data_IF_718613142799
#
_entry.id   IF_718613142799
#
_cell.length_a   1.000
_cell.length_b   1.000
_cell.length_c   1.000
_cell.angle_alpha   90.00
_cell.angle_beta   90.00
_cell.angle_gamma   90.00
#
_symmetry.space_group_name_H-M   'P 1'
#
loop_
_entity.id
_entity.type
_entity.pdbx_description
1 polymer ?
#
# COMPACT_ATOMS: atom_id res chain seq x y z
N UNK A 1 4.50 -5.00 25.74
CA UNK A 1 3.58 -4.65 25.13
C UNK A 1 3.75 -3.41 23.87
N UNK A 2 4.58 -3.34 22.53
CA UNK A 2 4.91 -2.19 21.88
C UNK A 2 3.69 -1.46 22.05
N UNK A 3 3.84 -0.01 22.51
CA UNK A 3 2.66 0.97 22.68
C UNK A 3 3.63 1.71 21.04
N UNK A 4 3.87 1.58 20.06
CA UNK A 4 3.56 2.34 18.68
C UNK A 4 3.02 2.55 18.29
N UNK A 5 1.62 3.55 18.63
CA UNK A 5 0.68 3.71 17.61
C UNK A 5 0.75 5.43 17.64
N UNK A 6 1.40 5.77 17.05
CA UNK A 6 1.59 7.69 16.53
C UNK A 6 1.29 7.61 15.43
N UNK A 7 -0.19 7.27 15.42
CA UNK A 7 -1.30 7.45 14.16
C UNK A 7 -0.77 6.89 12.76
N UNK A 8 -0.30 5.76 12.65
CA UNK A 8 0.17 4.95 11.09
C UNK A 8 -1.29 4.48 10.52
N UNK A 9 -1.80 4.63 9.24
CA UNK A 9 -2.72 4.28 8.48
C UNK A 9 -2.31 3.65 7.23
N UNK A 10 -2.76 1.88 7.12
CA UNK A 10 -2.78 1.08 6.55
C UNK A 10 -3.42 1.68 4.88
N UNK A 11 -2.70 2.03 4.18
CA UNK A 11 -3.06 1.95 2.85
C UNK A 11 -2.94 0.75 1.69
N UNK A 12 -4.06 0.70 1.20
CA UNK A 12 -4.09 0.06 0.18
C UNK A 12 -4.12 0.37 -1.79
N UNK A 13 -3.54 0.03 -2.27
CA UNK A 13 -2.96 0.48 -3.80
C UNK A 13 -3.05 -0.93 -4.54
N UNK A 14 -4.40 -0.63 -4.96
CA UNK A 14 -5.13 -1.35 -6.44
C UNK A 14 -4.13 -1.01 -8.03
N UNK A 15 -3.43 -1.53 -8.55
CA UNK A 15 -3.22 -1.29 -10.02
C UNK A 15 -3.18 -2.67 -10.79
N UNK A 16 -2.72 -2.28 -12.20
CA UNK A 16 -2.59 -3.65 -12.58
C UNK A 16 -1.13 -2.35 -13.50
N UNK A 17 -0.68 -4.18 -13.66
CA UNK A 17 0.97 -3.77 -14.15
C UNK A 17 1.20 -4.88 -15.43
N UNK A 18 1.14 -4.66 -16.65
CA UNK A 18 1.41 -5.06 -17.80
C UNK A 18 0.29 -5.79 -18.01
N UNK A 19 -1.18 -5.51 -17.35
CA UNK A 19 -2.69 -6.53 -17.69
C UNK A 19 -2.50 -7.55 -16.48
N UNK A 20 -1.46 -7.47 -15.53
CA UNK A 20 -1.79 -8.53 -14.20
C UNK A 20 -2.07 -7.69 -13.29
N UNK A 21 -3.21 -7.80 -12.42
CA UNK A 21 -3.80 -7.50 -11.51
C UNK A 21 -2.68 -7.30 -10.09
N UNK A 22 -2.31 -6.33 -9.56
CA UNK A 22 -1.95 -5.99 -8.67
C UNK A 22 -2.18 -5.21 -7.06
N UNK A 23 -1.63 -5.72 -6.26
CA UNK A 23 -2.38 -5.00 -4.78
C UNK A 23 -0.59 -4.54 -4.21
N UNK A 24 -0.79 -3.70 -3.84
CA UNK A 24 0.18 -2.88 -2.73
C UNK A 24 -0.11 -2.03 -1.80
N UNK A 25 0.84 -2.98 -0.29
CA UNK A 25 0.27 -1.77 0.71
C UNK A 25 1.16 -1.44 1.32
N UNK A 26 0.86 -0.08 1.75
CA UNK A 26 1.81 0.87 2.53
C UNK A 26 0.85 1.79 3.36
N UNK A 27 1.89 1.56 4.97
CA UNK A 27 1.50 2.02 5.88
C UNK A 27 2.00 4.30 5.73
N UNK A 28 1.55 5.24 6.03
CA UNK A 28 1.51 6.09 6.17
C UNK A 28 1.30 6.73 7.27
N UNK A 29 1.77 8.01 7.63
CA UNK A 29 1.32 8.79 9.00
C UNK A 29 -0.31 9.23 8.58
N UNK A 30 -0.62 9.44 10.22
CA UNK A 30 -2.11 9.62 10.30
C UNK A 30 -2.21 10.97 9.61
N UNK A 31 -2.40 12.14 9.03
CA UNK A 31 -2.37 13.28 8.29
C UNK A 31 -1.82 13.60 7.15
N UNK A 32 -1.41 12.75 6.18
CA UNK A 32 -0.88 12.53 4.79
C UNK A 32 -1.73 12.32 3.93
N UNK A 33 -1.81 12.92 2.64
CA UNK A 33 -2.42 12.78 1.78
C UNK A 33 -2.13 11.42 0.87
N UNK A 34 -2.42 10.13 1.09
CA UNK A 34 -1.74 9.00 1.12
C UNK A 34 -2.39 8.48 -0.04
N UNK A 35 -3.87 9.56 -0.70
CA UNK A 35 -3.88 8.77 -2.56
C UNK A 35 -3.31 9.53 -3.07
N UNK A 36 -2.26 10.86 -2.89
CA UNK A 36 -1.59 11.47 -4.34
C UNK A 36 -0.03 11.11 -3.99
N UNK A 37 0.32 10.72 -2.67
CA UNK A 37 1.31 10.62 -2.55
C UNK A 37 2.50 8.96 -3.18
N UNK A 38 0.66 8.20 -3.24
CA UNK A 38 1.11 6.53 -3.29
C UNK A 38 0.90 6.62 -5.03
N UNK A 39 0.13 7.89 -5.28
CA UNK A 39 -0.21 7.63 -6.75
C UNK A 39 1.34 8.12 -7.65
N UNK A 40 1.72 8.98 -7.22
CA UNK A 40 3.33 9.72 -7.93
C UNK A 40 4.14 8.04 -7.48
N UNK A 41 4.29 7.86 -6.49
CA UNK A 41 5.39 6.83 -5.83
C UNK A 41 4.97 5.75 -7.22
N UNK A 42 3.64 5.40 -6.89
CA UNK A 42 3.63 4.16 -7.99
C UNK A 42 3.96 4.43 -9.56
N UNK A 43 3.54 5.75 -9.94
CA UNK A 43 4.26 6.30 -11.39
C UNK A 43 5.79 6.08 -11.53
N UNK A 44 6.53 6.76 -10.54
CA UNK A 44 8.06 6.46 -10.11
C UNK A 44 8.81 5.01 -10.28
N UNK A 45 8.18 4.19 -9.21
CA UNK A 45 8.63 2.99 -8.99
C UNK A 45 8.15 2.19 -10.49
N UNK A 46 7.01 2.08 -11.01
CA UNK A 46 6.38 1.29 -11.95
C UNK A 46 6.36 1.80 -13.37
N UNK A 47 6.58 2.93 -13.32
CA UNK A 47 6.56 3.84 -14.55
C UNK A 47 5.49 3.93 -15.66
N UNK A 48 5.50 3.93 -16.59
CA UNK A 48 3.96 4.14 -17.61
C UNK A 48 3.14 2.83 -17.70
N UNK A 49 3.99 2.30 -17.24
CA UNK A 49 3.52 0.04 -17.48
C UNK A 49 2.51 -0.19 -16.16
N UNK A 50 2.00 1.18 -15.64
CA UNK A 50 1.34 0.71 -14.25
C UNK A 50 0.12 2.02 -14.23
N UNK A 51 -0.76 1.29 -14.05
CA UNK A 51 -2.27 1.92 -14.35
C UNK A 51 -2.63 1.66 -12.88
N UNK A 52 -2.96 3.13 -12.21
CA UNK A 52 -3.85 3.25 -10.96
C UNK A 52 -5.40 2.58 -11.04
N UNK A 53 -5.79 1.88 -10.70
CA UNK A 53 -7.47 1.19 -10.65
C UNK A 53 -7.79 1.75 -9.16
N UNK A 54 -6.88 2.04 -8.07
CA UNK A 54 -8.23 2.45 -6.52
C UNK A 54 -6.87 2.73 -5.88
N UNK A 55 -6.85 3.36 -5.06
CA UNK A 55 -6.22 4.00 -3.70
C UNK A 55 -7.17 4.19 -2.95
N UNK A 56 -6.64 3.57 -1.55
CA UNK A 56 -7.97 3.87 -0.78
C UNK A 56 -7.59 3.58 0.65
N UNK A 57 -7.58 3.60 2.20
CA UNK A 57 -7.20 3.50 3.17
C UNK A 57 -7.54 1.79 3.51
N UNK A 58 -7.04 0.93 4.09
CA UNK A 58 -7.40 -0.59 4.57
C UNK A 58 -8.60 -0.24 5.56
N UNK A 59 -9.26 -1.76 5.69
CA UNK A 59 -10.23 -1.47 6.61
C UNK A 59 -9.49 -1.82 7.90
N UNK A 60 -10.24 -1.82 9.18
CA UNK A 60 -9.04 -2.31 10.90
C UNK A 60 -9.03 -3.32 10.47
N UNK A 61 -9.94 -4.50 9.85
CA UNK A 61 -9.70 -6.05 9.34
C UNK A 61 -8.83 -6.31 8.29
N UNK A 62 -8.65 -5.47 7.05
CA UNK A 62 -7.61 -5.57 6.31
C UNK A 62 -5.83 -5.19 7.17
N UNK A 63 -6.22 -4.23 7.79
CA UNK A 63 -5.00 -3.73 8.20
C UNK A 63 -4.50 -5.17 9.79
N UNK A 64 -5.57 -5.84 10.30
CA UNK A 64 -5.18 -6.70 11.18
C UNK A 64 -4.63 -7.33 9.94
N UNK A 65 -5.87 -8.70 9.44
CA UNK A 65 -4.90 -9.58 8.39
C UNK A 65 -3.62 -8.91 7.88
N UNK A 66 -3.37 -8.02 7.61
CA UNK A 66 -2.16 -7.65 6.89
C UNK A 66 -0.89 -7.71 8.37
N UNK A 67 -0.89 -7.59 9.72
CA UNK A 67 -0.37 -7.27 11.00
C UNK A 67 -0.45 -9.40 11.15
N UNK A 68 -1.48 -10.09 10.98
CA UNK A 68 -1.37 -11.28 11.10
C UNK A 68 -0.48 -12.14 9.96
N UNK A 69 -0.04 -11.17 9.11
CA UNK A 69 0.51 -12.08 7.84
C UNK A 69 -0.42 -12.97 7.06
N UNK A 70 -1.56 -12.67 7.29
CA UNK A 70 -2.72 -13.57 6.45
C UNK A 70 -3.00 -12.74 5.10
N UNK A 71 -2.64 -11.38 4.98
CA UNK A 71 -3.31 -10.77 3.91
C UNK A 71 -2.00 -11.36 2.58
N UNK A 72 -2.57 -11.53 1.24
CA UNK A 72 -1.98 -12.29 0.27
C UNK A 72 -0.83 -11.61 0.09
N UNK A 73 0.78 -11.74 0.11
CA UNK A 73 2.05 -11.40 0.34
C UNK A 73 2.14 -11.02 -1.78
N UNK A 74 1.86 -9.83 -2.14
CA UNK A 74 1.94 -9.45 -3.26
C UNK A 74 3.63 -8.17 -3.11
N UNK A 75 3.97 -8.76 -2.62
CA UNK A 75 5.24 -7.82 -2.11
C UNK A 75 5.75 -7.14 -3.29
N UNK A 76 5.54 -5.84 -3.38
CA UNK A 76 6.75 -4.91 -3.79
C UNK A 76 7.06 -3.79 -2.91
N UNK A 77 7.78 -4.91 -2.00
CA UNK A 77 8.88 -4.10 -1.21
C UNK A 77 9.87 -3.50 -1.95
N UNK A 78 9.99 -1.72 -2.11
CA UNK A 78 10.99 -1.53 -3.08
C UNK A 78 12.02 -1.48 -2.12
N UNK A 79 12.53 -1.76 -0.43
CA UNK A 79 13.32 -1.76 0.09
C UNK A 79 14.34 -3.37 -0.03
N UNK A 80 14.28 -3.94 -0.84
CA UNK A 80 15.06 -5.07 -0.96
C UNK A 80 16.68 -4.92 -1.26
N UNK A 81 17.61 -4.23 -0.53
CA UNK A 81 18.47 -4.33 -0.58
C UNK A 81 19.45 -5.41 -0.34
#
# INVERSE_FOLDING_TARGET
MATFFKTSRLWIVDYTWRGAPRRWYRALPAGADGAEMLANELADVQGPQARLVAIRPATPEEETDYLHGKAPRHIVCPTGR
#
